data_IF_613844356549
#
_entry.id   IF_613844356549
#
_cell.length_a   1.000
_cell.length_b   1.000
_cell.length_c   1.000
_cell.angle_alpha   90.00
_cell.angle_beta   90.00
_cell.angle_gamma   90.00
#
_symmetry.space_group_name_H-M   'P 1'
#
loop_
_entity.id
_entity.type
_entity.pdbx_description
1 polymer ?
#
# COMPACT_ATOMS: atom_id res chain seq x y z
N UNK A 1 16.44 30.33 26.44
CA UNK A 1 16.20 28.63 26.29
C UNK A 1 14.51 28.76 25.81
N UNK A 2 14.37 28.21 24.19
CA UNK A 2 12.89 28.27 23.37
C UNK A 2 11.99 27.74 24.24
N UNK A 3 10.54 28.80 24.37
CA UNK A 3 9.94 28.62 25.12
C UNK A 3 8.82 27.43 24.71
N UNK A 4 8.98 26.74 24.77
CA UNK A 4 8.15 25.37 24.87
C UNK A 4 7.23 24.82 23.42
N UNK A 5 8.06 25.39 21.99
CA UNK A 5 7.50 25.43 20.69
C UNK A 5 8.51 24.40 19.77
N UNK A 6 8.12 23.53 19.66
CA UNK A 6 8.81 22.30 18.40
C UNK A 6 7.84 22.18 17.30
N UNK A 7 8.93 22.44 16.31
CA UNK A 7 8.94 22.28 14.74
C UNK A 7 8.69 20.91 14.54
N UNK A 8 8.08 20.09 13.95
CA UNK A 8 8.00 19.16 12.69
C UNK A 8 7.41 19.07 11.64
N UNK A 9 8.07 18.12 10.60
CA UNK A 9 7.87 17.64 9.48
C UNK A 9 7.27 16.38 9.51
N UNK A 10 5.92 16.82 8.77
CA UNK A 10 5.20 14.98 8.67
C UNK A 10 4.88 15.16 7.36
N UNK A 11 4.86 14.03 6.89
CA UNK A 11 4.09 13.22 5.79
C UNK A 11 3.10 12.10 5.97
N UNK A 12 1.48 12.99 5.54
CA UNK A 12 0.73 12.20 5.81
C UNK A 12 0.30 11.51 4.24
N UNK A 13 -0.15 10.19 4.17
CA UNK A 13 -0.40 9.19 3.20
C UNK A 13 -1.89 8.70 2.98
N UNK A 14 -2.69 9.58 2.43
CA UNK A 14 -3.67 9.12 1.74
C UNK A 14 -4.17 8.38 0.87
N UNK A 15 -5.12 7.27 0.89
CA UNK A 15 -5.52 6.21 0.12
C UNK A 15 -6.77 6.22 -0.24
N UNK A 16 -7.44 6.87 -1.47
CA UNK A 16 -8.88 6.18 -2.02
C UNK A 16 -9.30 4.77 -1.78
N UNK A 17 -9.97 4.49 -1.26
CA UNK A 17 -10.46 3.09 -1.37
C UNK A 17 -11.55 2.38 -2.31
N UNK A 18 -11.90 3.58 -3.21
CA UNK A 18 -13.13 3.35 -3.85
C UNK A 18 -12.12 3.47 -5.87
N UNK A 19 -11.69 4.57 -5.78
CA UNK A 19 -11.18 5.62 -6.38
C UNK A 19 -9.31 5.11 -6.73
N UNK A 20 -8.94 4.56 -7.54
CA UNK A 20 -7.63 4.40 -7.74
C UNK A 20 -6.77 5.74 -7.60
N UNK A 21 -6.66 6.28 -6.51
CA UNK A 21 -5.93 7.41 -5.83
C UNK A 21 -5.38 7.51 -4.68
N UNK A 22 -4.20 8.21 -4.67
CA UNK A 22 -3.58 7.94 -3.51
C UNK A 22 -3.18 9.70 -3.09
N UNK A 23 -2.56 10.18 -2.27
CA UNK A 23 -1.49 11.14 -2.04
C UNK A 23 -0.78 11.13 -0.58
N UNK A 24 0.40 11.90 -1.09
CA UNK A 24 1.24 12.38 0.71
C UNK A 24 1.20 13.95 0.45
N UNK A 25 0.91 14.08 1.24
CA UNK A 25 1.04 15.74 2.41
C UNK A 25 1.78 15.71 3.03
N UNK A 26 2.88 16.78 3.05
CA UNK A 26 3.96 16.81 3.43
C UNK A 26 3.35 18.58 4.31
N UNK A 27 3.21 18.22 5.57
CA UNK A 27 2.85 19.85 6.48
C UNK A 27 4.25 19.95 7.77
N UNK A 28 4.12 21.31 7.65
CA UNK A 28 5.04 21.56 9.42
C UNK A 28 3.88 21.77 9.83
N UNK A 29 4.17 20.95 11.55
CA UNK A 29 3.20 21.54 12.37
C UNK A 29 4.23 21.91 13.88
N UNK A 30 3.70 23.20 14.04
CA UNK A 30 4.34 23.89 15.08
C UNK A 30 3.48 23.34 16.35
N UNK A 31 4.01 22.32 17.34
CA UNK A 31 3.35 22.37 18.57
C UNK A 31 4.09 23.37 20.05
N UNK A 32 3.13 23.96 20.80
CA UNK A 32 3.44 24.64 21.62
C UNK A 32 3.06 23.47 22.78
N UNK A 33 3.46 23.88 23.95
CA UNK A 33 3.59 23.27 25.70
C UNK A 33 3.33 24.17 26.48
N UNK A 34 2.03 24.28 26.89
CA UNK A 34 1.88 25.30 27.74
C UNK A 34 0.84 24.07 28.56
N UNK A 35 0.36 24.88 30.52
CA UNK A 35 -0.24 23.88 31.51
C UNK A 35 -0.19 22.73 30.89
N UNK A 36 0.80 22.23 31.32
CA UNK A 36 1.58 20.54 30.79
C UNK A 36 0.52 20.00 30.11
N UNK A 37 0.22 20.60 28.82
CA UNK A 37 -0.09 19.64 27.66
C UNK A 37 0.65 20.30 26.26
N UNK A 38 0.78 19.40 25.57
CA UNK A 38 0.99 19.63 24.70
C UNK A 38 0.10 19.86 23.14
N UNK A 39 0.17 21.49 22.49
CA UNK A 39 -1.15 21.34 21.62
C UNK A 39 -0.42 22.06 20.42
N UNK A 40 -1.16 21.83 19.25
CA UNK A 40 -0.68 21.90 17.82
C UNK A 40 -1.00 23.34 17.93
N UNK A 41 0.23 24.60 17.43
CA UNK A 41 -0.47 26.01 17.42
C UNK A 41 -1.00 26.46 15.86
N UNK A 42 0.05 25.61 14.96
CA UNK A 42 -0.42 25.47 13.44
C UNK A 42 0.35 24.41 12.68
N UNK A 43 -0.41 24.60 11.92
CA UNK A 43 -0.26 22.95 10.72
C UNK A 43 -0.35 23.89 9.39
N UNK A 44 0.79 23.66 8.48
CA UNK A 44 0.76 24.67 7.43
C UNK A 44 1.16 23.55 6.12
N UNK A 45 0.23 23.17 5.25
CA UNK A 45 0.35 22.24 3.96
C UNK A 45 1.61 23.02 3.08
N UNK A 46 2.98 21.88 3.29
CA UNK A 46 3.64 22.51 2.04
C UNK A 46 3.95 21.73 0.65
N UNK A 47 3.39 20.92 0.62
CA UNK A 47 3.38 20.01 -1.09
C UNK A 47 2.41 18.98 -0.34
N UNK A 48 1.70 18.57 -1.60
CA UNK A 48 1.08 17.86 -1.78
C UNK A 48 1.53 16.60 -3.04
N UNK A 49 1.65 15.72 -2.89
CA UNK A 49 1.59 14.69 -4.37
C UNK A 49 0.84 13.67 -4.54
N UNK A 50 0.31 13.57 -5.86
CA UNK A 50 -0.96 13.07 -6.32
C UNK A 50 -1.05 12.18 -7.23
N UNK A 51 -1.42 10.65 -6.66
CA UNK A 51 -1.18 9.47 -8.27
C UNK A 51 -3.37 9.33 -8.42
N UNK A 52 -3.27 9.70 -9.71
CA UNK A 52 -4.78 10.07 -10.63
C UNK A 52 -4.77 8.53 -11.09
N UNK A 53 -5.14 7.10 -11.45
CA UNK A 53 -5.43 6.28 -12.22
C UNK A 53 -7.32 6.74 -12.90
N UNK A 54 -6.34 7.77 -14.22
CA UNK A 54 -7.74 7.52 -15.31
C UNK A 54 -8.03 6.76 -16.02
N UNK A 55 -9.08 6.21 -16.31
CA UNK A 55 -9.02 5.09 -17.36
C UNK A 55 -7.56 4.19 -17.73
N UNK A 56 -6.57 4.57 -18.21
CA UNK A 56 -5.64 3.84 -18.80
C UNK A 56 -4.38 4.44 -17.99
N UNK A 57 -4.42 5.55 -17.76
CA UNK A 57 -3.37 6.74 -17.44
C UNK A 57 -3.41 7.36 -16.55
N UNK A 58 -2.10 6.74 -15.69
CA UNK A 58 -1.80 7.02 -14.02
C UNK A 58 -0.81 8.71 -14.06
N UNK A 59 -1.60 9.51 -13.50
CA UNK A 59 -1.18 10.77 -13.39
C UNK A 59 -0.88 10.93 -12.23
N UNK A 60 0.51 11.40 -12.24
CA UNK A 60 1.40 12.49 -10.96
C UNK A 60 0.98 13.84 -11.02
N UNK A 61 0.44 14.54 -9.94
CA UNK A 61 0.42 15.35 -9.56
C UNK A 61 0.90 16.16 -8.74
N UNK A 62 1.77 17.03 -8.50
CA UNK A 62 2.38 17.42 -7.24
C UNK A 62 1.87 19.30 -7.45
N UNK A 63 1.46 19.82 -6.18
CA UNK A 63 1.14 21.05 -5.38
C UNK A 63 1.95 21.61 -4.58
N UNK A 64 2.83 22.68 -5.15
CA UNK A 64 3.81 23.17 -3.61
C UNK A 64 3.70 24.31 -4.08
N UNK A 65 4.13 25.64 -3.14
CA UNK A 65 4.07 26.69 -3.06
C UNK A 65 3.03 27.80 -4.69
N UNK A 66 1.56 27.20 -4.43
CA UNK A 66 1.08 27.74 -5.52
C UNK A 66 0.67 26.99 -6.82
N UNK A 67 2.33 26.67 -7.03
CA UNK A 67 2.36 25.97 -8.21
C UNK A 67 1.71 24.31 -8.48
N UNK A 68 1.17 23.92 -9.76
CA UNK A 68 1.17 22.53 -10.17
C UNK A 68 1.62 22.18 -11.17
N UNK A 69 2.30 21.11 -10.80
CA UNK A 69 2.84 20.44 -12.15
C UNK A 69 1.91 18.88 -11.66
N UNK A 70 1.83 18.72 -13.66
CA UNK A 70 0.99 17.55 -13.58
C UNK A 70 2.13 16.62 -15.00
N UNK A 71 1.94 15.11 -14.58
CA UNK A 71 2.90 14.18 -15.52
C UNK A 71 2.01 13.45 -15.79
N UNK A 72 1.73 12.96 -16.61
CA UNK A 72 1.18 11.11 -17.12
C UNK A 72 2.59 10.55 -17.13
N UNK A 73 2.15 10.11 -15.77
CA UNK A 73 3.18 9.13 -15.25
C UNK A 73 3.39 7.43 -16.26
N UNK A 74 2.73 6.75 -16.62
CA UNK A 74 2.60 5.31 -16.90
C UNK A 74 0.98 5.46 -17.87
N UNK A 75 1.06 4.53 -18.62
CA UNK A 75 0.31 3.97 -19.51
C UNK A 75 -0.61 2.59 -19.11
N UNK A 76 -0.94 1.94 -18.63
CA UNK A 76 -1.68 0.37 -18.64
C UNK A 76 -1.58 0.09 -19.62
N UNK A 77 -1.58 0.21 -20.97
CA UNK A 77 -1.52 -0.56 -21.65
C UNK A 77 0.04 -0.80 -21.99
N UNK A 78 1.02 -0.08 -21.69
CA UNK A 78 2.69 -0.87 -21.41
C UNK A 78 2.61 -1.66 -20.43
N UNK A 79 1.75 -2.18 -19.47
CA UNK A 79 2.24 -3.44 -18.55
C UNK A 79 2.04 -4.44 -19.60
N UNK A 80 2.93 -5.61 -19.04
CA UNK A 80 3.08 -6.67 -19.65
C UNK A 80 1.75 -7.32 -19.70
N UNK A 81 1.81 -7.88 -20.80
CA UNK A 81 0.20 -8.63 -21.33
C UNK A 81 -0.01 -9.60 -20.10
N UNK A 82 1.19 -10.54 -20.44
CA UNK A 82 1.19 -12.25 -20.18
C UNK A 82 2.57 -11.95 -18.86
N UNK A 83 1.96 -12.50 -17.78
CA UNK A 83 2.45 -12.64 -16.24
C UNK A 83 2.93 -14.16 -15.89
N UNK A 84 3.70 -14.40 -15.09
CA UNK A 84 3.80 -15.59 -13.85
C UNK A 84 3.63 -15.48 -12.61
N UNK A 85 2.77 -16.10 -12.28
CA UNK A 85 1.97 -15.85 -10.78
C UNK A 85 3.38 -16.20 -9.70
N UNK A 86 3.26 -15.44 -8.81
CA UNK A 86 4.85 -15.24 -8.13
C UNK A 86 4.21 -17.09 -7.10
N UNK A 87 5.45 -17.93 -7.57
CA UNK A 87 5.20 -19.63 -6.82
C UNK A 87 4.57 -20.19 -7.67
N UNK A 88 4.40 -20.15 -8.99
CA UNK A 88 3.78 -20.72 -9.45
C UNK A 88 4.40 -20.53 -11.03
N UNK A 89 4.76 -22.01 -11.77
CA UNK A 89 4.81 -21.80 -13.23
C UNK A 89 3.56 -21.46 -14.52
N UNK A 90 2.64 -21.03 -13.79
CA UNK A 90 1.53 -20.91 -14.83
C UNK A 90 1.34 -19.15 -14.99
N UNK A 91 1.36 -18.92 -16.57
CA UNK A 91 1.28 -17.51 -17.09
C UNK A 91 0.02 -17.55 -16.96
N UNK A 92 -0.71 -16.31 -16.90
CA UNK A 92 -1.69 -15.46 -16.49
C UNK A 92 -1.76 -14.36 -17.60
N UNK A 93 -2.79 -14.09 -18.99
CA UNK A 93 -3.19 -12.50 -18.72
C UNK A 93 -3.46 -11.72 -17.91
N UNK A 94 -2.02 -10.73 -17.90
CA UNK A 94 -2.36 -9.54 -16.82
C UNK A 94 -3.66 -8.66 -17.01
N UNK A 95 -3.95 -8.47 -16.32
CA UNK A 95 -5.55 -7.18 -16.10
C UNK A 95 -5.06 -6.08 -16.48
N UNK A 96 -5.01 -5.72 -17.53
CA UNK A 96 -5.03 -3.85 -18.00
C UNK A 96 -6.24 -3.16 -18.28
N UNK A 97 -7.63 -3.34 -17.65
CA UNK A 97 -8.56 -2.79 -17.89
C UNK A 97 -8.70 -1.42 -17.18
N UNK A 98 -7.91 -1.20 -16.09
CA UNK A 98 -8.13 -0.34 -15.36
C UNK A 98 -7.32 -0.11 -14.02
N UNK A 99 -7.07 0.45 -13.42
CA UNK A 99 -6.26 0.36 -11.98
C UNK A 99 -7.19 0.17 -10.91
N UNK A 100 -6.73 -0.67 -10.15
CA UNK A 100 -7.85 -1.21 -9.04
C UNK A 100 -7.58 -0.26 -7.76
N UNK A 101 -6.03 0.41 -7.24
CA UNK A 101 -5.44 0.58 -6.38
C UNK A 101 -4.71 1.24 -6.47
N UNK A 102 -3.78 2.24 -6.20
CA UNK A 102 -2.42 2.93 -6.55
C UNK A 102 -1.78 3.63 -4.80
N UNK A 103 -0.60 3.45 -4.87
CA UNK A 103 -0.01 3.98 -3.24
C UNK A 103 1.69 4.54 -3.98
N UNK A 104 1.65 5.77 -3.46
CA UNK A 104 3.04 6.04 -3.86
C UNK A 104 3.69 6.39 -2.83
N UNK A 105 5.22 5.75 -2.71
CA UNK A 105 5.99 5.76 -1.31
C UNK A 105 6.20 6.98 -0.92
N UNK A 106 6.36 7.04 0.69
CA UNK A 106 6.80 8.21 1.21
C UNK A 106 7.86 9.55 0.99
N UNK A 107 8.73 8.64 -0.02
CA UNK A 107 9.39 9.50 -1.07
C UNK A 107 8.99 10.34 -2.00
N UNK A 108 8.03 10.04 -2.49
CA UNK A 108 7.53 10.63 -3.89
C UNK A 108 7.90 9.81 -5.11
N UNK A 109 8.60 8.50 -5.06
CA UNK A 109 9.65 8.44 -6.07
C UNK A 109 9.58 7.27 -6.45
N UNK A 110 7.97 6.29 -5.81
CA UNK A 110 7.89 5.06 -6.01
C UNK A 110 6.37 4.69 -5.81
N UNK A 111 5.84 4.04 -6.79
CA UNK A 111 4.37 3.96 -7.22
C UNK A 111 4.34 2.23 -6.85
N UNK A 112 3.13 1.68 -5.60
CA UNK A 112 2.73 0.25 -5.98
C UNK A 112 1.51 0.39 -6.64
N UNK A 113 1.18 -0.10 -7.74
CA UNK A 113 -0.18 -0.39 -8.56
C UNK A 113 -1.07 -1.67 -8.64
N UNK A 114 -2.22 -2.25 -8.43
CA UNK A 114 -2.96 -2.92 -8.80
C UNK A 114 -3.96 -3.04 -10.56
N UNK A 115 -3.93 -3.84 -10.49
CA UNK A 115 -4.97 -3.75 -11.88
C UNK A 115 -6.06 -4.34 -11.79
N UNK A 116 -7.33 -4.21 -12.70
CA UNK A 116 -8.56 -4.83 -13.00
C UNK A 116 -8.29 -5.01 -14.16
N UNK A 117 -8.90 -6.30 -14.54
CA UNK A 117 -9.10 -7.20 -15.49
C UNK A 117 -9.72 -8.69 -15.28
N UNK A 118 -9.67 -9.30 -15.98
CA UNK A 118 -9.35 -11.06 -15.92
C UNK A 118 -9.05 -11.32 -14.42
N UNK A 119 -7.31 -11.42 -14.33
CA UNK A 119 -6.55 -11.48 -13.34
C UNK A 119 -5.99 -10.45 -13.02
N UNK A 120 -6.03 -10.01 -11.86
CA UNK A 120 -5.33 -8.26 -11.62
C UNK A 120 -4.46 -9.02 -11.47
N UNK A 121 -3.00 -7.64 -11.61
CA UNK A 121 -1.96 -7.78 -11.45
C UNK A 121 -1.06 -6.31 -10.24
N UNK A 122 0.35 -6.95 -10.04
CA UNK A 122 0.81 -5.90 -9.34
C UNK A 122 1.97 -5.45 -10.12
N UNK A 123 2.46 -4.44 -10.07
CA UNK A 123 3.42 -3.62 -10.30
C UNK A 123 3.88 -2.51 -9.11
N UNK A 124 5.19 -2.41 -9.72
CA UNK A 124 6.08 -1.42 -9.15
C UNK A 124 6.30 -0.26 -10.26
N UNK A 125 6.40 0.99 -9.98
CA UNK A 125 7.29 1.79 -11.04
C UNK A 125 8.20 2.71 -9.76
N UNK A 126 9.39 3.20 -10.39
CA UNK A 126 10.12 3.82 -9.69
C UNK A 126 10.83 4.87 -10.77
N UNK A 127 11.49 6.30 -10.13
CA UNK A 127 12.11 6.96 -11.03
C UNK A 127 13.00 7.85 -10.19
N UNK A 128 13.73 8.36 -10.86
CA UNK A 128 14.38 9.20 -9.88
C UNK A 128 13.98 10.90 -10.23
N UNK A 129 14.65 11.33 -9.18
CA UNK A 129 14.65 13.25 -9.05
C UNK A 129 13.23 13.29 -8.13
N UNK A 130 12.67 14.40 -7.76
CA UNK A 130 11.58 15.00 -7.25
C UNK A 130 10.10 15.21 -8.53
N UNK A 131 10.10 15.26 -9.72
CA UNK A 131 9.37 15.46 -10.55
C UNK A 131 9.58 13.73 -11.61
N UNK A 132 8.56 13.17 -11.86
CA UNK A 132 8.97 12.03 -12.78
C UNK A 132 9.42 12.46 -14.07
N UNK A 133 10.11 11.99 -14.86
CA UNK A 133 9.92 11.82 -16.08
C UNK A 133 9.80 10.71 -16.72
N UNK A 134 8.61 10.68 -17.45
CA UNK A 134 8.10 9.94 -17.91
C UNK A 134 8.95 8.44 -18.76
N UNK A 135 9.98 9.23 -19.54
CA UNK A 135 11.07 8.29 -20.22
C UNK A 135 11.85 7.40 -19.20
N UNK A 136 11.84 7.80 -18.33
CA UNK A 136 13.09 7.60 -17.29
C UNK A 136 11.75 6.46 -15.92
N UNK A 137 10.45 6.06 -16.28
CA UNK A 137 9.91 5.43 -15.26
C UNK A 137 10.00 4.44 -15.50
N UNK A 138 10.54 3.34 -14.76
CA UNK A 138 10.94 2.11 -14.77
C UNK A 138 9.89 0.94 -14.12
N UNK A 139 9.45 0.35 -14.97
CA UNK A 139 8.11 -0.73 -14.56
C UNK A 139 8.78 -2.34 -14.23
N UNK A 140 8.19 -2.81 -12.46
CA UNK A 140 8.62 -3.82 -12.12
C UNK A 140 7.53 -4.69 -11.92
N UNK A 141 6.97 -5.76 -13.27
CA UNK A 141 6.18 -6.19 -12.63
C UNK A 141 6.48 -7.09 -11.39
N UNK A 142 5.20 -7.38 -10.53
CA UNK A 142 5.78 -7.88 -9.38
C UNK A 142 4.58 -9.23 -9.14
N UNK A 143 3.50 -9.15 -9.46
CA UNK A 143 2.61 -10.72 -9.47
C UNK A 143 1.46 -10.63 -10.08
N UNK A 144 0.78 -11.84 -10.85
CA UNK A 144 -0.90 -11.57 -11.13
C UNK A 144 -1.50 -12.63 -10.44
N UNK A 145 -2.88 -12.41 -10.17
CA UNK A 145 -3.56 -13.28 -9.35
C UNK A 145 -4.77 -13.85 -10.03
N UNK A 146 -4.97 -14.91 -10.11
CA UNK A 146 -5.86 -15.58 -10.65
C UNK A 146 -7.32 -15.78 -10.69
N UNK A 147 -7.97 -14.49 -11.22
CA UNK A 147 -9.37 -14.15 -11.14
C UNK A 147 -9.61 -12.84 -9.51
N UNK A 148 -8.83 -12.80 -8.86
CA UNK A 148 -8.51 -11.95 -8.17
C UNK A 148 -7.90 -10.60 -8.74
N UNK A 149 -7.72 -9.37 -7.29
CA UNK A 149 -7.20 -7.97 -7.61
C UNK A 149 -6.47 -7.43 -6.22
N UNK A 150 -5.94 -6.47 -6.27
CA UNK A 150 -5.49 -5.92 -5.19
C UNK A 150 -6.60 -4.71 -4.89
N UNK A 151 -6.74 -4.89 -3.32
CA UNK A 151 -8.05 -4.00 -3.20
C UNK A 151 -7.46 -2.64 -2.08
N UNK A 152 -6.23 -3.27 -1.39
CA UNK A 152 -5.27 -2.32 -0.66
C UNK A 152 -4.01 -2.51 -0.75
N UNK A 153 -3.08 -1.26 -0.62
CA UNK A 153 -1.64 -1.57 -0.63
C UNK A 153 -1.03 -0.63 0.29
N UNK A 154 0.19 -0.98 0.80
CA UNK A 154 0.85 -0.30 1.94
C UNK A 154 2.76 -0.28 1.99
N UNK A 155 2.93 0.73 1.90
CA UNK A 155 4.72 0.49 1.70
C UNK A 155 4.90 0.23 3.55
N UNK A 156 5.95 -0.61 3.80
CA UNK A 156 6.65 -0.21 5.17
C UNK A 156 6.95 1.45 5.45
N UNK A 157 7.12 1.88 6.53
CA UNK A 157 7.24 2.81 6.80
C UNK A 157 9.24 3.39 6.23
N UNK A 158 10.01 2.07 6.05
CA UNK A 158 11.66 2.28 5.54
C UNK A 158 11.17 1.90 4.08
N UNK A 159 9.84 1.53 3.57
CA UNK A 159 9.83 0.97 2.07
C UNK A 159 10.27 0.11 1.19
N UNK A 160 11.06 -0.79 2.52
CA UNK A 160 11.29 -2.08 1.99
C UNK A 160 10.68 -3.12 2.11
N UNK A 161 9.21 -2.84 2.17
CA UNK A 161 8.10 -3.83 2.15
C UNK A 161 6.90 -3.34 1.23
N UNK A 162 5.98 -4.55 0.96
CA UNK A 162 4.48 -3.47 0.36
C UNK A 162 3.99 -4.73 1.06
N UNK A 163 2.57 -4.09 1.90
CA UNK A 163 1.98 -5.30 2.16
C UNK A 163 0.71 -5.04 0.81
N UNK A 164 0.08 -6.21 0.83
CA UNK A 164 -0.87 -6.04 -0.44
C UNK A 164 -2.07 -6.73 0.52
N UNK A 165 -3.66 -6.29 0.23
CA UNK A 165 -4.42 -6.52 0.63
C UNK A 165 -4.85 -7.54 -1.03
N UNK A 166 -5.88 -8.40 -0.99
CA UNK A 166 -5.66 -9.25 -2.28
C UNK A 166 -7.79 -9.76 -1.99
N UNK A 167 -8.46 -9.46 -2.38
CA UNK A 167 -9.67 -10.11 -2.36
C UNK A 167 -10.13 -11.31 -3.53
N UNK A 168 -10.18 -12.28 -3.11
CA UNK A 168 -10.42 -13.23 -3.63
C UNK A 168 -11.31 -13.86 -3.98
N UNK A 169 -11.41 -14.37 -5.06
CA UNK A 169 -12.47 -15.47 -5.45
C UNK A 169 -13.79 -15.58 -5.13
N UNK A 170 -13.66 -15.97 -3.30
CA UNK A 170 -14.43 -16.53 -2.55
C UNK A 170 -15.20 -15.60 -1.54
N UNK A 171 -14.84 -14.38 -1.75
CA UNK A 171 -15.09 -12.80 -1.29
C UNK A 171 -14.98 -12.69 -0.45
N UNK A 172 -13.58 -13.13 0.34
CA UNK A 172 -12.67 -13.16 1.73
C UNK A 172 -11.50 -12.00 0.80
N UNK A 173 -10.79 -11.47 1.59
CA UNK A 173 -9.44 -10.46 1.42
C UNK A 173 -8.37 -11.67 2.16
N UNK A 174 -7.12 -11.65 1.44
CA UNK A 174 -6.10 -12.05 2.35
C UNK A 174 -4.85 -11.05 2.09
N UNK A 175 -3.84 -10.83 3.03
CA UNK A 175 -2.36 -10.29 2.77
C UNK A 175 -1.43 -11.30 2.44
N UNK A 176 -0.84 -10.61 1.49
CA UNK A 176 0.57 -10.74 0.95
C UNK A 176 1.62 -9.54 1.32
N UNK A 177 2.59 -10.00 1.32
CA UNK A 177 3.32 -8.90 1.94
C UNK A 177 4.77 -9.48 0.45
N UNK A 178 5.42 -8.36 0.15
CA UNK A 178 6.29 -8.02 -0.92
C UNK A 178 7.61 -7.50 -0.45
N UNK A 179 8.95 -8.00 -0.38
CA UNK A 179 10.31 -6.96 -1.03
C UNK A 179 10.53 -6.44 -1.81
N UNK A 180 10.39 -4.98 -1.86
CA UNK A 180 10.07 -4.03 -2.79
C UNK A 180 11.33 -4.30 -4.17
N UNK A 181 12.55 -4.22 -3.16
CA UNK A 181 13.74 -4.80 -3.95
C UNK A 181 14.13 -5.74 -5.30
N UNK A 182 13.51 -6.81 -4.35
CA UNK A 182 13.15 -7.80 -5.43
C UNK A 182 11.73 -8.40 -6.20
N UNK A 183 11.42 -7.82 -5.74
CA UNK A 183 9.76 -7.94 -6.75
C UNK A 183 9.42 -9.60 -5.52
N UNK A 184 9.87 -9.74 -4.77
CA UNK A 184 10.06 -11.67 -3.72
C UNK A 184 8.53 -11.24 -3.21
N UNK A 185 7.67 -11.74 -3.06
CA UNK A 185 6.22 -12.24 -2.26
C UNK A 185 7.56 -13.30 -0.99
N UNK A 186 7.20 -12.62 0.23
CA UNK A 186 7.59 -13.52 1.21
C UNK A 186 6.20 -14.28 2.06
N UNK A 187 6.81 -15.74 2.33
CA UNK A 187 6.28 -16.60 2.67
C UNK A 187 6.17 -17.07 3.88
N UNK A 188 4.99 -15.96 4.14
CA UNK A 188 4.42 -16.24 5.67
C UNK A 188 3.62 -17.09 6.60
N UNK A 189 3.32 -18.20 5.88
CA UNK A 189 2.24 -18.55 5.89
C UNK A 189 1.05 -18.61 6.14
N UNK A 190 0.70 -17.24 5.63
CA UNK A 190 -0.82 -16.44 5.87
C UNK A 190 -2.07 -17.73 5.82
N UNK A 191 -2.45 -17.81 4.41
CA UNK A 191 -3.24 -18.58 3.93
C UNK A 191 -3.25 -20.05 3.98
N UNK A 192 -2.37 -20.91 5.13
CA UNK A 192 -2.32 -21.74 5.99
C UNK A 192 -3.01 -21.78 7.26
N UNK A 193 -2.26 -20.49 7.36
CA UNK A 193 -2.86 -20.26 9.37
C UNK A 193 -4.22 -19.72 9.06
N UNK A 194 -4.65 -19.14 8.16
CA UNK A 194 -5.98 -18.32 8.30
C UNK A 194 -6.02 -18.73 6.54
N UNK A 195 -6.50 -19.87 6.45
CA UNK A 195 -7.42 -20.20 5.05
C UNK A 195 -8.30 -18.85 4.23
N UNK A 196 -8.36 -18.84 3.08
CA UNK A 196 -9.32 -17.55 2.85
C UNK A 196 -10.78 -18.33 2.63
N UNK A 197 -11.16 -19.57 2.90
CA UNK A 197 -12.00 -20.18 3.01
C UNK A 197 -12.78 -19.77 4.23
N UNK A 198 -12.48 -19.78 5.18
CA UNK A 198 -12.74 -19.18 6.56
C UNK A 198 -12.44 -18.30 6.93
N UNK A 199 -11.45 -17.46 6.71
CA UNK A 199 -10.91 -16.19 7.56
C UNK A 199 -10.90 -14.98 5.99
N UNK A 200 -11.34 -14.13 6.62
CA UNK A 200 -10.76 -12.78 6.56
C UNK A 200 -9.78 -12.48 6.76
N UNK A 201 -8.50 -11.63 6.08
CA UNK A 201 -7.45 -11.07 6.61
C UNK A 201 -7.30 -9.61 5.70
N UNK A 202 -7.62 -8.75 6.77
CA UNK A 202 -7.16 -7.11 6.46
C UNK A 202 -6.21 -7.14 7.24
N UNK A 203 -4.80 -5.83 6.36
CA UNK A 203 -3.82 -4.98 7.19
C UNK A 203 -4.88 -4.08 7.86
N UNK A 204 -4.13 -3.98 8.95
CA UNK A 204 -4.49 -2.58 10.07
C UNK A 204 -3.54 -1.17 9.67
N UNK A 205 -2.29 -1.69 9.94
CA UNK A 205 -1.28 -0.31 10.00
C UNK A 205 0.43 -1.20 9.82
N UNK A 206 1.44 -1.14 9.35
CA UNK A 206 2.63 -1.06 9.76
C UNK A 206 3.11 -0.44 11.29
N UNK A 207 4.19 -1.17 11.68
CA UNK A 207 4.62 -0.52 13.16
C UNK A 207 5.28 -0.01 12.46
N UNK A 208 5.80 1.69 13.34
CA UNK A 208 6.88 2.40 13.28
C UNK A 208 8.32 2.06 12.63
N UNK A 209 8.78 1.20 13.70
CA UNK A 209 10.33 0.65 12.95
C UNK A 209 9.90 -0.33 11.73
N UNK A 210 8.78 -0.75 11.09
CA UNK A 210 9.19 -1.28 10.00
C UNK A 210 9.27 -2.92 10.29
N UNK A 211 9.21 -3.27 11.39
CA UNK A 211 9.24 -4.77 11.72
C UNK A 211 8.09 -5.42 11.78
N UNK A 212 6.38 -4.51 12.23
CA UNK A 212 5.56 -5.44 12.54
C UNK A 212 4.52 -4.69 11.38
N UNK A 213 3.48 -6.18 10.99
CA UNK A 213 2.32 -5.75 10.11
C UNK A 213 1.28 -6.17 11.20
N UNK A 214 0.40 -5.61 11.49
CA UNK A 214 -1.00 -5.89 11.94
C UNK A 214 -1.92 -5.75 11.20
N UNK A 215 -2.55 -6.92 11.68
CA UNK A 215 -3.25 -7.83 10.52
C UNK A 215 -4.88 -8.20 11.70
N UNK A 216 -6.03 -7.80 11.19
CA UNK A 216 -7.06 -8.11 11.07
C UNK A 216 -7.77 -9.46 10.69
N UNK A 217 -7.90 -10.69 11.67
CA UNK A 217 -8.33 -11.63 11.28
C UNK A 217 -10.09 -11.55 11.73
N UNK A 218 -10.95 -11.89 10.80
CA UNK A 218 -12.55 -12.25 10.93
C UNK A 218 -12.71 -13.20 10.51
N UNK A 219 -14.35 -14.07 10.67
CA UNK A 219 -15.11 -14.84 10.10
C UNK A 219 -14.94 -14.42 8.79
N UNK A 220 -14.77 -15.61 7.72
CA UNK A 220 -15.44 -15.63 6.46
C UNK A 220 -16.79 -14.86 5.94
N UNK A 221 -17.05 -14.84 4.59
CA UNK A 221 -18.20 -14.79 3.97
C UNK A 221 -19.51 -15.75 4.65
N UNK A 222 -19.29 -17.04 4.56
CA UNK A 222 -20.36 -18.07 4.89
C UNK A 222 -19.78 -19.39 6.27
N UNK A 223 -18.87 -18.80 6.97
CA UNK A 223 -18.41 -19.70 8.22
C UNK A 223 -18.66 -18.54 9.67
N UNK A 224 -18.29 -19.43 10.67
CA UNK A 224 -18.19 -18.76 11.90
C UNK A 224 -16.41 -18.58 12.17
N UNK A 225 -15.98 -19.26 11.72
CA UNK A 225 -14.86 -18.88 11.78
C UNK A 225 -14.21 -19.71 13.43
N UNK A 226 -13.13 -20.23 13.63
CA UNK A 226 -12.82 -20.33 15.06
C UNK A 226 -12.34 -19.20 15.87
N UNK A 227 -13.01 -19.00 16.94
CA UNK A 227 -13.20 -17.85 17.97
C UNK A 227 -11.51 -17.55 18.40
N UNK A 228 -10.73 -18.26 18.53
CA UNK A 228 -9.48 -18.68 18.92
C UNK A 228 -8.89 -17.29 18.14
N UNK A 229 -8.91 -18.10 16.83
CA UNK A 229 -7.91 -17.20 15.78
C UNK A 229 -8.35 -15.73 15.13
N UNK A 230 -9.87 -15.69 15.77
CA UNK A 230 -10.20 -14.19 15.48
C UNK A 230 -9.78 -13.15 16.00
N UNK A 231 -9.67 -11.76 15.55
CA UNK A 231 -8.72 -10.60 16.27
C UNK A 231 -8.03 -9.82 15.63
N UNK A 232 -6.92 -9.11 16.43
CA UNK A 232 -6.01 -8.52 16.21
C UNK A 232 -4.51 -9.31 15.99
N UNK A 233 -3.82 -9.78 14.96
CA UNK A 233 -2.75 -10.38 15.27
C UNK A 233 -1.40 -9.32 14.34
N UNK A 234 -0.25 -9.79 15.09
CA UNK A 234 1.01 -8.86 14.77
C UNK A 234 1.89 -10.28 14.15
N UNK A 235 2.41 -9.50 12.77
CA UNK A 235 3.25 -10.46 12.02
C UNK A 235 4.69 -9.70 12.16
N UNK A 236 5.57 -10.60 12.34
CA UNK A 236 6.95 -9.88 12.61
C UNK A 236 7.39 -10.50 10.85
N UNK A 237 8.23 -9.63 10.29
CA UNK A 237 8.00 -9.39 8.78
C UNK A 237 9.22 -9.97 8.31
N UNK A 238 10.68 -9.80 9.79
CA UNK A 238 11.74 -10.10 9.50
C UNK A 238 11.71 -11.70 9.98
N UNK A 239 11.53 -12.12 10.82
CA UNK A 239 10.88 -13.55 11.16
C UNK A 239 10.22 -14.56 10.66
N UNK A 240 8.85 -14.11 10.32
CA UNK A 240 7.60 -14.46 9.84
C UNK A 240 6.47 -14.97 11.16
N UNK A 241 7.45 -14.74 12.74
CA UNK A 241 6.61 -14.97 13.72
C UNK A 241 5.15 -14.37 13.83
N UNK A 242 4.02 -14.89 14.53
CA UNK A 242 2.83 -14.46 14.25
C UNK A 242 1.98 -14.33 16.05
N UNK A 243 1.72 -13.30 16.50
CA UNK A 243 1.40 -13.17 17.45
C UNK A 243 0.08 -12.38 17.69
N UNK A 244 -0.68 -12.82 18.84
CA UNK A 244 -2.14 -12.36 18.77
C UNK A 244 -2.39 -11.55 19.85
N UNK A 245 -2.53 -10.23 19.43
CA UNK A 245 -2.11 -9.24 19.97
C UNK A 245 -3.80 -8.21 21.13
N UNK A 246 -4.96 -8.75 20.37
CA UNK A 246 -6.40 -8.61 20.98
C UNK A 246 -7.06 -9.70 20.71
N UNK A 247 -7.75 -10.24 21.86
CA UNK A 247 -9.07 -11.03 21.80
C UNK A 247 -10.20 -10.38 20.97
N UNK A 248 -10.82 -11.29 19.79
CA UNK A 248 -11.84 -11.00 19.42
C UNK A 248 -13.24 -10.92 20.06
#
# INVERSE_FOLDING_TARGET
MAEGRFAFATNLQEIDRTQPQAANITEDLIVSFNDEEYRISSARPLKIVELKGQGHDLIWVSRAEGRENEVKLFNLQDFPEWMSSTGRELQLEAGRAGYATVILNPENRRVALGTTGTHGALGLLSWTGETPDPEQVELTPVDVFYGEHTNLLAFSPDTRYLATEIRSTVGTDRVDVYQVSEANKLNFQLNQAFPPEQYNVSFVRWEPDSKGLLLRVSAGVKQSGEEDKMGTWRLNVQTGEREKVIGG
#
